data_IF_159251297258
#
_entry.id   IF_159251297258
#
_cell.length_a   1.000
_cell.length_b   1.000
_cell.length_c   1.000
_cell.angle_alpha   90.00
_cell.angle_beta   90.00
_cell.angle_gamma   90.00
#
_symmetry.space_group_name_H-M   'P 1'
#
loop_
_entity.id
_entity.type
_entity.pdbx_description
1 polymer ?
#
# COMPACT_ATOMS: atom_id res chain seq x y z
N UNK A 1 10.71 -19.26 21.63
CA UNK A 1 11.78 -19.83 20.63
C UNK A 1 11.48 -18.66 19.39
N UNK A 2 12.77 -18.82 18.78
CA UNK A 2 12.62 -17.34 17.41
C UNK A 2 12.77 -18.65 16.50
N UNK A 3 11.57 -18.48 15.54
CA UNK A 3 11.38 -19.35 14.54
C UNK A 3 12.07 -18.92 13.67
N UNK A 4 12.94 -20.36 12.19
CA UNK A 4 13.43 -19.40 11.66
C UNK A 4 12.78 -19.78 10.42
N UNK A 5 13.00 -18.79 9.18
CA UNK A 5 11.90 -18.63 8.22
C UNK A 5 13.42 -18.53 6.78
N UNK A 6 13.15 -19.59 5.69
CA UNK A 6 13.81 -19.62 4.88
C UNK A 6 12.96 -18.97 3.71
N UNK A 7 13.64 -18.61 2.37
CA UNK A 7 13.39 -18.06 1.33
C UNK A 7 12.01 -19.47 0.58
N UNK A 8 12.45 -20.63 0.46
CA UNK A 8 11.97 -22.12 0.14
C UNK A 8 10.31 -22.01 1.14
N UNK A 9 10.41 -22.52 2.04
CA UNK A 9 9.30 -21.79 2.80
C UNK A 9 8.40 -21.26 2.82
N UNK A 10 9.00 -19.81 2.24
CA UNK A 10 7.68 -18.72 1.94
C UNK A 10 7.45 -18.80 0.40
N UNK A 11 8.52 -19.45 -0.73
CA UNK A 11 8.26 -20.05 -2.09
C UNK A 11 6.72 -21.09 -2.04
N UNK A 12 7.17 -22.17 -0.69
CA UNK A 12 5.94 -22.94 -0.81
C UNK A 12 4.72 -22.40 -0.13
N UNK A 13 4.66 -21.32 0.96
CA UNK A 13 3.59 -20.78 1.29
C UNK A 13 2.66 -19.86 0.30
N UNK A 14 3.59 -18.93 -0.54
CA UNK A 14 3.14 -18.64 -1.54
C UNK A 14 2.25 -18.80 -2.70
N UNK A 15 2.57 -19.89 -2.62
CA UNK A 15 2.08 -20.93 -4.07
C UNK A 15 0.68 -21.60 -3.05
N UNK A 16 0.95 -22.21 -1.81
CA UNK A 16 -0.29 -22.36 -1.03
C UNK A 16 -1.46 -21.74 -1.25
N UNK A 17 -1.14 -20.22 -0.74
CA UNK A 17 -1.69 -19.03 -0.88
C UNK A 17 -2.22 -18.86 -2.14
N UNK A 18 -1.54 -19.44 -3.14
CA UNK A 18 -2.55 -19.15 -4.83
C UNK A 18 -1.84 -18.19 -5.50
N UNK A 19 -0.22 -17.88 -4.96
CA UNK A 19 0.38 -16.85 -5.66
C UNK A 19 1.10 -17.66 -6.88
N UNK A 20 1.31 -17.64 -8.41
CA UNK A 20 1.61 -17.97 -8.94
C UNK A 20 2.12 -17.05 -9.96
N UNK A 21 2.61 -17.78 -11.22
CA UNK A 21 3.38 -17.32 -12.40
C UNK A 21 2.43 -16.28 -13.26
N UNK A 22 2.99 -15.49 -13.33
CA UNK A 22 2.13 -14.07 -14.07
C UNK A 22 1.61 -13.18 -13.35
N UNK A 23 0.73 -13.63 -12.70
CA UNK A 23 0.39 -12.70 -11.23
C UNK A 23 0.75 -11.76 -10.80
N UNK A 24 -0.09 -10.55 -11.27
CA UNK A 24 -0.06 -8.75 -10.70
C UNK A 24 -0.50 -8.97 -8.89
N UNK A 25 0.40 -8.52 -8.30
CA UNK A 25 -0.15 -8.90 -6.83
C UNK A 25 0.64 -7.60 -5.93
N UNK A 26 -0.12 -6.67 -5.11
CA UNK A 26 0.25 -5.64 -4.74
C UNK A 26 -0.17 -6.76 -2.88
N UNK A 27 1.36 -6.49 -2.01
CA UNK A 27 2.15 -7.04 -1.09
C UNK A 27 2.14 -6.05 0.31
N UNK A 28 1.85 -6.17 1.18
CA UNK A 28 1.66 -5.86 2.46
C UNK A 28 2.41 -6.83 3.15
N UNK A 29 2.90 -6.48 4.46
CA UNK A 29 4.14 -7.16 4.89
C UNK A 29 4.19 -6.80 6.25
N UNK A 30 4.67 -7.47 7.51
CA UNK A 30 5.19 -7.28 8.88
C UNK A 30 6.33 -8.28 8.65
N UNK A 31 7.68 -8.20 8.95
CA UNK A 31 8.64 -9.13 9.21
C UNK A 31 8.53 -9.55 10.28
N UNK A 32 7.72 -9.02 11.83
CA UNK A 32 7.81 -9.80 12.92
C UNK A 32 7.01 -10.67 13.15
N UNK A 33 6.24 -11.24 12.11
CA UNK A 33 5.25 -12.00 12.23
C UNK A 33 5.76 -13.37 11.05
N UNK A 34 7.45 -12.90 10.78
CA UNK A 34 7.87 -14.25 10.17
C UNK A 34 9.10 -14.71 11.06
N UNK A 35 9.01 -14.22 11.43
CA UNK A 35 10.42 -14.85 13.12
C UNK A 35 11.56 -13.99 12.09
N UNK A 36 12.77 -14.88 12.18
CA UNK A 36 14.04 -14.63 11.88
C UNK A 36 13.63 -15.19 10.46
N UNK A 37 14.05 -14.32 9.61
CA UNK A 37 14.15 -14.63 8.24
C UNK A 37 15.56 -14.87 7.99
N UNK A 38 15.96 -15.44 7.03
CA UNK A 38 17.33 -15.38 7.04
C UNK A 38 18.13 -14.47 5.99
N UNK A 39 18.02 -13.96 5.22
CA UNK A 39 18.30 -13.03 4.57
C UNK A 39 17.42 -11.90 5.01
N UNK A 40 17.08 -11.56 5.59
CA UNK A 40 15.82 -10.78 6.27
C UNK A 40 14.74 -10.37 4.84
N UNK A 41 14.53 -8.95 4.35
CA UNK A 41 13.64 -8.48 3.21
C UNK A 41 13.96 -9.24 2.00
N UNK A 42 15.28 -9.13 1.87
CA UNK A 42 15.46 -10.00 0.42
C UNK A 42 15.47 -11.48 -0.01
N UNK A 43 14.98 -12.10 1.53
CA UNK A 43 14.37 -13.38 1.32
C UNK A 43 13.21 -13.48 0.68
N UNK A 44 12.09 -12.42 1.56
CA UNK A 44 10.83 -12.24 1.00
C UNK A 44 10.42 -11.67 -0.09
N UNK A 45 11.36 -10.60 -1.00
CA UNK A 45 11.25 -10.22 -2.34
C UNK A 45 11.63 -11.27 -3.02
N UNK A 46 12.67 -12.36 -3.29
CA UNK A 46 13.36 -12.70 -3.68
C UNK A 46 12.40 -13.98 -3.92
N UNK A 47 11.94 -14.62 -2.61
CA UNK A 47 10.46 -15.45 -3.08
C UNK A 47 9.23 -14.88 -3.65
N UNK A 48 8.95 -13.78 -3.62
CA UNK A 48 8.02 -12.88 -4.35
C UNK A 48 8.33 -13.15 -5.92
N UNK A 49 9.31 -12.77 -6.22
CA UNK A 49 9.80 -12.48 -7.47
C UNK A 49 9.86 -14.04 -8.42
N UNK A 50 10.09 -15.11 -7.55
CA UNK A 50 10.17 -16.86 -7.94
C UNK A 50 8.79 -16.95 -8.00
N UNK A 51 7.84 -16.55 -7.64
CA UNK A 51 6.63 -17.35 -7.36
C UNK A 51 5.98 -16.65 -8.81
N UNK A 52 5.85 -15.31 -9.12
CA UNK A 52 5.01 -14.24 -10.20
C UNK A 52 6.09 -15.04 -11.08
N UNK A 53 7.09 -15.20 -11.51
CA UNK A 53 7.93 -14.39 -12.56
C UNK A 53 8.23 -13.43 -12.68
N UNK A 54 8.89 -12.76 -12.62
CA UNK A 54 9.04 -11.28 -12.94
C UNK A 54 9.31 -10.73 -14.16
N UNK A 55 9.37 -11.84 -15.04
CA UNK A 55 9.93 -11.37 -16.69
C UNK A 55 7.77 -11.97 -16.99
N UNK A 56 7.09 -12.27 -16.13
CA UNK A 56 5.73 -12.42 -16.61
C UNK A 56 4.57 -11.72 -15.49
N UNK A 57 5.17 -11.78 -14.35
CA UNK A 57 4.15 -11.46 -13.57
C UNK A 57 4.71 -9.89 -12.94
N UNK A 58 4.04 -9.13 -12.04
CA UNK A 58 4.53 -7.70 -11.29
C UNK A 58 4.42 -7.93 -10.03
N UNK A 59 4.94 -7.17 -9.08
CA UNK A 59 5.07 -6.86 -7.86
C UNK A 59 5.14 -5.44 -7.28
N UNK A 60 4.08 -4.74 -6.60
CA UNK A 60 3.73 -4.29 -6.13
C UNK A 60 3.99 -3.80 -4.77
N UNK A 61 4.34 -2.78 -4.18
CA UNK A 61 3.75 -2.12 -2.68
C UNK A 61 3.71 -1.16 -2.45
N UNK A 62 3.33 -0.44 -1.43
CA UNK A 62 3.11 0.94 -1.15
C UNK A 62 4.37 1.29 -0.16
N UNK A 63 4.69 2.60 -1.19
CA UNK A 63 5.98 3.01 -0.46
C UNK A 63 5.88 4.22 -0.37
N UNK A 64 4.64 4.62 0.34
CA UNK A 64 4.73 5.97 1.03
C UNK A 64 5.47 7.13 1.76
N UNK A 65 5.43 8.14 1.77
CA UNK A 65 6.35 9.10 2.22
C UNK A 65 5.49 10.28 3.03
N UNK A 66 4.93 9.73 4.24
CA UNK A 66 4.18 10.72 4.73
C UNK A 66 5.08 11.74 5.21
N UNK A 67 6.08 12.17 5.60
CA UNK A 67 7.11 13.23 5.89
C UNK A 67 7.18 14.57 5.15
N UNK A 68 6.00 14.36 3.80
CA UNK A 68 6.12 14.94 2.87
C UNK A 68 4.64 15.99 3.03
N UNK A 69 3.91 15.77 3.88
CA UNK A 69 2.67 16.16 4.35
C UNK A 69 3.13 17.40 5.01
N UNK A 70 2.49 18.43 4.79
CA UNK A 70 2.65 19.86 5.94
C UNK A 70 3.01 20.18 7.10
N UNK A 71 4.22 19.99 7.62
CA UNK A 71 4.86 20.10 8.92
C UNK A 71 3.92 20.48 9.87
N UNK A 72 3.05 21.49 9.79
CA UNK A 72 1.92 22.04 10.59
C UNK A 72 1.03 21.43 11.04
N UNK A 73 0.68 19.78 10.29
CA UNK A 73 0.18 18.70 10.98
C UNK A 73 0.95 17.90 11.51
N UNK A 74 1.84 18.08 11.49
CA UNK A 74 2.97 16.82 11.73
C UNK A 74 2.62 16.10 13.32
N UNK A 75 2.39 15.00 13.45
CA UNK A 75 2.30 14.64 15.01
C UNK A 75 3.37 13.79 15.99
N UNK A 76 4.51 13.06 14.77
CA UNK A 76 5.57 12.30 15.28
C UNK A 76 6.70 12.89 14.26
N UNK A 77 7.78 13.36 14.67
CA UNK A 77 7.88 14.44 15.53
C UNK A 77 6.88 15.97 15.48
N UNK A 78 6.31 15.96 16.50
CA UNK A 78 5.30 17.40 16.44
C UNK A 78 6.53 18.88 15.96
N UNK A 79 6.00 19.59 15.03
CA UNK A 79 7.19 20.76 15.05
C UNK A 79 6.75 22.41 16.19
N UNK A 80 6.83 22.53 16.38
CA UNK A 80 6.76 24.19 17.20
C UNK A 80 6.85 24.87 16.26
N UNK A 81 5.62 25.43 16.47
CA UNK A 81 4.66 26.98 15.20
C UNK A 81 5.93 27.51 14.90
N UNK A 82 6.98 28.22 15.55
CA UNK A 82 8.24 29.17 14.78
C UNK A 82 9.10 28.36 14.00
N UNK A 83 9.18 27.24 14.52
CA UNK A 83 9.80 26.82 13.02
C UNK A 83 9.40 25.59 11.74
N UNK A 84 8.23 25.77 11.90
CA UNK A 84 6.77 25.02 10.64
C UNK A 84 7.60 26.18 9.66
N UNK A 85 7.68 27.05 9.19
CA UNK A 85 8.15 27.80 8.10
C UNK A 85 9.74 27.17 7.35
N UNK A 86 10.79 27.16 8.61
CA UNK A 86 11.91 26.69 8.32
C UNK A 86 11.80 25.57 7.77
N UNK A 87 10.82 24.16 8.32
CA UNK A 87 10.90 22.56 8.12
C UNK A 87 10.27 22.74 6.45
N UNK A 88 9.32 23.96 6.28
CA UNK A 88 8.84 24.09 4.85
C UNK A 88 9.32 24.17 3.72
N UNK A 89 10.38 25.11 3.72
CA UNK A 89 11.68 25.59 2.97
C UNK A 89 12.39 24.55 2.71
N UNK A 90 12.73 23.66 3.89
CA UNK A 90 13.97 22.64 3.71
C UNK A 90 13.62 21.75 3.67
N UNK A 91 12.41 21.06 3.49
CA UNK A 91 11.79 19.98 2.62
C UNK A 91 12.25 19.53 1.51
N UNK A 92 13.24 18.52 1.17
CA UNK A 92 13.43 18.51 -0.51
C UNK A 92 11.95 18.05 -1.13
N UNK A 93 11.47 18.03 -2.34
CA UNK A 93 10.37 17.93 -2.96
C UNK A 93 10.85 16.06 -3.35
N UNK A 94 9.63 15.20 -3.52
CA UNK A 94 9.97 14.21 -4.13
C UNK A 94 10.71 13.91 -4.81
N UNK A 95 11.19 12.41 -4.72
CA UNK A 95 12.40 12.02 -5.80
C UNK A 95 11.97 10.61 -5.71
N UNK A 96 11.88 10.10 -6.83
CA UNK A 96 11.21 8.34 -6.87
C UNK A 96 12.69 7.52 -6.49
N UNK A 97 13.88 7.99 -6.54
CA UNK A 97 14.68 7.05 -5.79
C UNK A 97 15.50 7.42 -4.32
N UNK A 98 15.64 8.92 -4.50
CA UNK A 98 16.14 9.37 -2.95
C UNK A 98 15.18 9.42 -1.81
N UNK A 99 13.86 9.98 -2.10
CA UNK A 99 13.04 10.07 -0.93
C UNK A 99 12.73 8.54 -0.10
N UNK A 100 12.95 8.32 1.24
CA UNK A 100 12.82 7.38 1.71
C UNK A 100 11.06 7.06 2.18
N UNK A 101 11.17 5.62 2.50
CA UNK A 101 9.60 5.16 2.35
C UNK A 101 9.40 5.45 3.79
N UNK A 102 8.30 5.82 4.54
CA UNK A 102 7.99 5.66 6.00
C UNK A 102 6.80 5.14 6.10
N UNK A 103 6.91 4.20 7.48
CA UNK A 103 5.78 3.54 7.94
C UNK A 103 5.18 2.23 7.11
N UNK A 104 5.91 2.07 6.09
CA UNK A 104 5.56 0.62 5.11
C UNK A 104 6.18 -0.70 5.43
N UNK A 105 6.84 -0.56 6.57
CA UNK A 105 8.07 -1.17 6.92
C UNK A 105 9.20 -1.89 5.86
N UNK A 106 10.64 -2.58 6.07
CA UNK A 106 11.84 -2.92 5.36
C UNK A 106 11.79 -3.98 4.50
N UNK A 107 10.43 -4.20 4.18
CA UNK A 107 10.25 -4.92 2.88
C UNK A 107 10.12 -4.41 1.80
N UNK A 108 9.12 -2.69 2.02
CA UNK A 108 9.04 -2.19 0.74
C UNK A 108 10.02 -1.07 0.66
N UNK A 109 10.89 -1.03 1.49
CA UNK A 109 12.25 -0.13 1.60
C UNK A 109 13.31 -0.39 0.99
N UNK A 110 13.36 -2.11 1.32
CA UNK A 110 13.97 -2.82 0.62
C UNK A 110 14.04 -2.70 -0.98
N UNK A 111 12.69 -3.11 -1.08
CA UNK A 111 11.98 -2.97 -2.90
C UNK A 111 12.90 -2.42 -3.50
N UNK A 112 12.86 -1.02 -2.95
CA UNK A 112 13.38 0.02 -3.88
C UNK A 112 14.69 0.27 -4.26
N UNK A 113 15.56 -0.59 -3.51
CA UNK A 113 16.81 -1.14 -3.82
C UNK A 113 17.05 -2.16 -5.40
N UNK A 114 15.89 -2.67 -5.46
CA UNK A 114 16.43 -3.55 -6.52
C UNK A 114 16.32 -3.16 -7.59
N UNK A 115 17.42 -3.65 -8.94
CA UNK A 115 17.20 -3.75 -9.78
C UNK A 115 15.55 -3.45 -10.97
N UNK A 116 16.01 -2.72 -11.62
CA UNK A 116 14.69 -2.49 -12.47
C UNK A 116 13.35 -1.89 -11.78
N UNK A 117 13.77 -1.71 -10.25
CA UNK A 117 12.17 -1.42 -9.21
C UNK A 117 12.06 -0.06 -10.09
N UNK A 118 10.62 0.38 -10.53
CA UNK A 118 9.56 1.28 -10.72
C UNK A 118 9.26 1.63 -9.42
N UNK A 119 9.14 3.29 -9.54
CA UNK A 119 8.34 4.13 -8.46
C UNK A 119 6.64 4.96 -9.20
N UNK A 120 6.01 5.30 -8.52
CA UNK A 120 5.17 5.86 -9.01
C UNK A 120 5.30 7.21 -8.47
N UNK A 121 4.91 8.39 -9.36
CA UNK A 121 4.85 9.73 -8.86
C UNK A 121 3.84 10.24 -8.07
N UNK A 122 3.67 10.16 -6.93
CA UNK A 122 3.23 10.55 -6.04
C UNK A 122 3.54 10.94 -4.60
N UNK A 123 3.49 12.11 -3.91
CA UNK A 123 4.49 12.76 -3.07
C UNK A 123 4.30 11.69 -2.08
N UNK A 124 2.72 11.58 -1.67
CA UNK A 124 2.66 10.55 -0.37
C UNK A 124 1.99 9.37 -0.23
N UNK A 125 1.31 8.77 -1.60
CA UNK A 125 1.25 7.71 -1.57
C UNK A 125 1.76 7.00 -3.03
N UNK A 126 3.24 7.22 -3.08
CA UNK A 126 3.68 6.42 -4.04
C UNK A 126 3.21 4.89 -3.87
N UNK A 127 3.84 4.03 -5.27
CA UNK A 127 4.24 2.54 -4.94
C UNK A 127 4.77 2.67 -5.79
N UNK A 128 6.13 1.35 -5.18
CA UNK A 128 7.00 0.49 -5.90
C UNK A 128 6.53 -0.36 -6.30
N UNK A 129 6.87 -0.71 -7.85
CA UNK A 129 7.19 -2.11 -8.45
C UNK A 129 7.93 -2.52 -9.07
N UNK A 130 8.06 -3.91 -9.63
CA UNK A 130 9.04 -4.85 -10.21
C UNK A 130 8.47 -5.67 -11.18
N UNK A 131 8.35 -5.73 -11.83
CA UNK A 131 7.87 -6.81 -12.86
C UNK A 131 7.72 -6.61 -14.58
N UNK A 132 7.11 -7.58 -15.47
CA UNK A 132 6.75 -7.10 -16.48
C UNK A 132 5.71 -5.44 -16.85
N UNK A 133 5.12 -5.69 -16.26
CA UNK A 133 3.82 -4.62 -15.77
C UNK A 133 4.06 -3.12 -14.96
N UNK A 134 5.56 -3.20 -14.51
CA UNK A 134 6.03 -2.06 -13.44
C UNK A 134 5.79 -0.98 -14.33
N UNK A 135 6.19 -0.34 -15.15
CA UNK A 135 5.64 1.24 -16.29
C UNK A 135 4.48 1.15 -16.05
N UNK A 136 3.85 0.53 -16.40
CA UNK A 136 2.34 0.65 -16.64
C UNK A 136 1.38 1.11 -15.34
N UNK A 137 1.80 -0.12 -14.41
CA UNK A 137 1.00 0.56 -12.77
C UNK A 137 1.60 1.73 -11.87
N UNK A 138 3.07 2.27 -12.17
CA UNK A 138 4.03 3.33 -11.95
C UNK A 138 4.12 4.50 -12.93
N UNK A 139 3.58 4.32 -14.23
CA UNK A 139 3.20 5.76 -15.11
C UNK A 139 1.84 6.48 -14.66
N UNK A 140 2.10 7.46 -14.38
CA UNK A 140 0.51 8.17 -14.28
C UNK A 140 -0.10 8.12 -13.09
N UNK A 141 0.59 8.98 -11.62
CA UNK A 141 -0.54 8.71 -10.29
C UNK A 141 -0.72 9.91 -9.91
N UNK A 142 -2.29 10.02 -10.09
CA UNK A 142 -2.91 11.02 -9.80
C UNK A 142 -2.46 11.45 -8.55
N UNK A 143 -2.22 13.30 -8.11
CA UNK A 143 -2.52 13.88 -7.00
C UNK A 143 -3.54 14.27 -5.89
N UNK A 144 -4.37 14.19 -6.63
CA UNK A 144 -5.90 14.65 -6.30
C UNK A 144 -6.64 13.40 -5.74
N UNK A 145 -6.41 12.33 -6.49
CA UNK A 145 -7.17 10.76 -6.04
C UNK A 145 -5.83 10.03 -5.79
N UNK A 146 -4.89 9.94 -5.14
CA UNK A 146 -4.22 9.09 -5.01
C UNK A 146 -4.04 7.33 -4.86
N UNK A 147 -5.47 6.96 -4.50
CA UNK A 147 -5.56 5.50 -4.44
C UNK A 147 -7.05 5.31 -5.23
N UNK A 148 -7.78 6.14 -5.98
CA UNK A 148 -8.41 6.10 -6.60
C UNK A 148 -8.23 5.51 -7.96
N UNK A 149 -9.28 5.04 -9.28
CA UNK A 149 -9.49 4.17 -10.27
C UNK A 149 -8.10 4.37 -11.30
N UNK A 150 -7.78 5.60 -11.14
CA UNK A 150 -6.61 5.49 -12.40
C UNK A 150 -5.52 5.55 -11.33
N UNK A 151 -5.22 5.23 -10.41
CA UNK A 151 -3.99 5.34 -9.60
C UNK A 151 -3.46 3.36 -9.76
N UNK A 152 -2.36 3.23 -9.26
CA UNK A 152 -1.61 1.94 -9.18
C UNK A 152 -2.77 0.92 -8.44
N UNK A 153 -3.61 0.90 -7.63
CA UNK A 153 -4.32 0.05 -7.37
C UNK A 153 -5.53 0.11 -7.79
N UNK A 154 -5.92 1.12 -8.65
CA UNK A 154 -7.32 1.12 -9.23
C UNK A 154 -6.58 0.04 -10.70
N UNK A 155 -5.70 0.59 -11.16
CA UNK A 155 -4.95 -0.34 -11.93
C UNK A 155 -5.06 -1.80 -11.88
N UNK A 156 -4.31 -1.93 -10.62
CA UNK A 156 -4.64 -3.78 -10.30
C UNK A 156 -5.92 -3.87 -10.47
N UNK A 157 -6.99 -3.17 -9.79
CA UNK A 157 -8.23 -3.72 -9.48
C UNK A 157 -9.01 -3.98 -11.08
N UNK A 158 -8.24 -3.22 -12.37
CA UNK A 158 -8.93 -2.80 -13.44
C UNK A 158 -8.51 -4.28 -14.28
N UNK A 159 -7.25 -5.14 -13.52
CA UNK A 159 -6.46 -5.83 -14.21
C UNK A 159 -6.72 -7.45 -13.36
N UNK A 160 -7.91 -7.33 -12.20
CA UNK A 160 -8.14 -8.32 -11.90
C UNK A 160 -7.00 -9.02 -11.03
N UNK A 161 -5.74 -8.19 -10.67
CA UNK A 161 -4.65 -8.48 -9.82
C UNK A 161 -5.47 -8.92 -8.39
N UNK A 162 -4.16 -9.09 -7.82
CA UNK A 162 -3.88 -9.81 -6.50
C UNK A 162 -3.68 -8.79 -5.14
N UNK A 163 -4.00 -9.32 -3.88
CA UNK A 163 -3.82 -8.94 -2.45
C UNK A 163 -2.96 -9.87 -1.79
N UNK A 164 -1.41 -9.82 -1.37
CA UNK A 164 -1.10 -10.52 -0.71
C UNK A 164 -0.45 -9.82 0.61
N UNK A 165 -1.29 -10.27 1.94
CA UNK A 165 -0.72 -9.76 3.51
C UNK A 165 0.11 -10.69 3.72
N UNK A 166 1.44 -10.41 4.32
CA UNK A 166 2.14 -10.96 5.01
C UNK A 166 2.03 -10.64 6.65
N UNK A 167 1.20 -11.48 7.46
CA UNK A 167 1.43 -11.28 9.05
C UNK A 167 0.47 -9.50 9.12
N UNK A 168 -0.36 -9.21 8.58
CA UNK A 168 -1.11 -7.74 8.23
C UNK A 168 -2.73 -8.28 8.43
N UNK A 169 -2.73 -7.30 9.29
CA UNK A 169 -4.52 -7.68 9.20
C UNK A 169 -5.10 -6.56 7.95
N UNK A 170 -6.90 -6.22 7.56
CA UNK A 170 -6.86 -5.71 6.90
C UNK A 170 -6.78 -4.81 7.28
N UNK A 171 -6.51 -4.06 8.29
CA UNK A 171 -6.55 -2.16 8.62
C UNK A 171 -5.14 -2.19 8.01
N UNK A 172 -4.45 -2.94 7.33
CA UNK A 172 -3.05 -2.23 6.15
C UNK A 172 -3.25 -2.77 5.26
N UNK A 173 -4.36 -3.25 4.15
CA UNK A 173 -4.31 -3.13 3.01
C UNK A 173 -5.25 -1.61 2.53
N UNK A 174 -4.43 -1.09 2.05
CA UNK A 174 -4.29 0.29 1.38
C UNK A 174 -5.34 0.30 0.58
N UNK A 175 -5.21 -0.76 -0.77
CA UNK A 175 -6.12 -1.11 -1.70
C UNK A 175 -7.41 -1.06 -1.34
N UNK A 176 -8.29 -1.42 -0.08
CA UNK A 176 -9.20 -1.49 -0.22
C UNK A 176 -10.23 -0.48 0.23
N UNK A 177 -9.43 0.96 -0.12
CA UNK A 177 -9.98 2.50 -0.10
C UNK A 177 -10.24 2.56 -1.37
N UNK A 178 -9.79 1.60 -2.25
CA UNK A 178 -10.33 1.96 -3.51
C UNK A 178 -11.69 1.58 -3.80
N UNK A 179 -12.34 0.85 -2.89
CA UNK A 179 -13.90 0.94 -2.89
C UNK A 179 -14.95 2.01 -2.13
N UNK A 180 -13.83 2.97 -1.49
CA UNK A 180 -14.48 4.56 -0.97
C UNK A 180 -14.32 5.16 -2.35
N UNK A 181 -13.21 4.95 -3.06
CA UNK A 181 -13.35 5.93 -4.33
C UNK A 181 -14.86 5.64 -5.62
N UNK A 182 -14.80 4.79 -5.54
CA UNK A 182 -15.65 3.66 -6.09
C UNK A 182 -16.83 4.74 -6.33
N UNK A 183 -17.11 4.05 -4.48
CA UNK A 183 -18.74 4.24 -4.23
C UNK A 183 -18.85 5.94 -4.01
N UNK A 184 -18.04 7.47 -4.05
CA UNK A 184 -17.81 8.41 -4.17
C UNK A 184 -18.32 8.81 -2.61
N UNK A 185 -17.86 8.13 -1.57
CA UNK A 185 -18.17 8.54 -0.46
C UNK A 185 -17.89 9.44 0.13
N UNK A 186 -18.68 10.66 0.94
CA UNK A 186 -18.75 11.98 0.94
C UNK A 186 -17.85 12.55 1.84
N UNK A 187 -17.17 11.42 2.83
CA UNK A 187 -16.04 11.54 3.53
C UNK A 187 -14.45 11.60 2.64
N UNK A 188 -14.57 11.38 2.00
CA UNK A 188 -13.23 11.40 0.74
C UNK A 188 -12.93 12.93 0.94
N UNK A 189 -13.73 13.63 0.87
CA UNK A 189 -13.54 15.07 0.63
C UNK A 189 -13.22 16.35 1.70
N UNK A 190 -13.34 15.67 3.26
CA UNK A 190 -13.32 16.15 4.60
C UNK A 190 -11.58 15.66 4.87
N UNK A 191 -11.18 17.04 5.92
CA UNK A 191 -9.83 16.38 6.78
C UNK A 191 -8.89 16.27 5.82
N UNK A 192 -8.89 16.47 4.05
CA UNK A 192 -8.16 15.50 3.28
C UNK A 192 -6.42 16.78 3.30
N UNK A 193 -5.28 15.73 3.50
CA UNK A 193 -4.01 16.01 3.86
C UNK A 193 -3.31 17.05 3.18
N UNK A 194 -2.82 18.45 3.32
CA UNK A 194 -1.60 19.20 2.63
C UNK A 194 -0.47 18.34 2.24
N UNK A 195 -0.07 18.24 1.33
CA UNK A 195 1.34 17.84 0.89
C UNK A 195 2.64 18.90 0.02
N UNK A 196 3.48 18.45 -0.07
CA UNK A 196 4.67 19.24 -0.64
C UNK A 196 4.35 18.47 -1.82
N UNK A 197 3.65 19.63 -2.89
CA UNK A 197 2.97 19.10 -4.53
C UNK A 197 4.29 19.43 -5.23
N UNK A 198 5.06 20.76 -5.20
CA UNK A 198 6.50 20.95 -5.77
C UNK A 198 7.86 21.86 -5.31
N UNK A 199 8.33 21.91 -6.09
CA UNK A 199 9.19 23.54 -5.62
C UNK A 199 9.42 24.26 -7.22
N UNK A 200 9.45 25.62 -6.93
CA UNK A 200 9.19 26.60 -8.16
C UNK A 200 10.59 27.76 -7.11
N UNK A 201 11.54 28.42 -8.33
CA UNK A 201 12.55 29.03 -7.68
C UNK A 201 12.88 28.90 -6.68
N UNK A 202 13.68 28.01 -6.13
CA UNK A 202 13.91 27.46 -4.76
C UNK A 202 12.84 27.52 -3.47
N UNK A 203 11.44 27.59 -3.82
CA UNK A 203 10.23 27.54 -2.86
C UNK A 203 9.35 26.96 -2.87
N UNK A 204 9.47 26.08 -1.75
CA UNK A 204 8.30 25.05 -2.19
C UNK A 204 6.98 25.31 -2.01
N UNK A 205 6.23 24.80 -2.93
CA UNK A 205 4.63 24.65 -2.41
C UNK A 205 3.43 23.43 -2.49
N UNK A 206 2.91 24.03 -1.46
CA UNK A 206 2.12 22.71 -0.89
C UNK A 206 0.52 23.02 -1.60
N UNK A 207 -0.48 22.02 -1.64
CA UNK A 207 -1.33 21.64 -2.12
C UNK A 207 -2.29 20.30 -1.49
N UNK A 208 -3.79 21.08 -1.05
CA UNK A 208 -4.31 20.03 0.01
C UNK A 208 -4.75 18.68 -1.82
N UNK A 209 -4.84 17.68 -1.13
CA UNK A 209 -5.54 16.75 -1.96
C UNK A 209 -7.10 16.73 -2.13
N UNK A 210 -7.62 16.54 -3.49
CA UNK A 210 -8.87 16.65 -3.22
C UNK A 210 -9.92 15.65 -2.39
N UNK A 211 -9.39 14.48 -2.81
CA UNK A 211 -10.26 13.16 -1.97
C UNK A 211 -9.08 12.48 -1.50
N UNK A 212 -9.17 12.03 -0.58
CA UNK A 212 -8.32 10.77 0.67
C UNK A 212 -8.92 10.33 1.53
N UNK A 213 -8.99 9.26 2.00
CA UNK A 213 -9.47 8.10 2.41
C UNK A 213 -9.56 8.44 4.16
N UNK A 214 -10.22 8.30 4.46
CA UNK A 214 -10.38 8.05 6.21
C UNK A 214 -8.80 7.31 6.43
N UNK A 215 -9.31 6.75 8.12
CA UNK A 215 -7.84 5.10 8.26
C UNK A 215 -8.80 4.54 8.00
N UNK A 216 -7.76 3.30 8.20
CA UNK A 216 -8.04 1.77 7.91
C UNK A 216 -8.61 1.05 9.12
N UNK A 217 -8.62 1.59 10.04
CA UNK A 217 -8.66 0.70 11.85
C UNK A 217 -10.29 0.30 11.56
N UNK A 218 -11.41 0.50 11.03
CA UNK A 218 -12.21 -0.05 10.77
C UNK A 218 -12.45 -1.39 9.84
N UNK A 219 -11.50 -1.33 8.95
CA UNK A 219 -11.62 -2.81 8.10
C UNK A 219 -11.55 -3.85 8.38
N UNK A 220 -10.98 -4.40 9.65
CA UNK A 220 -11.50 -5.24 10.24
C UNK A 220 -13.22 -5.82 10.47
N UNK A 221 -13.96 -5.10 10.66
CA UNK A 221 -14.82 -5.79 10.17
C UNK A 221 -15.76 -6.08 8.79
N UNK A 222 -14.76 -6.22 7.89
CA UNK A 222 -15.13 -6.78 7.15
C UNK A 222 -14.93 -8.12 7.08
N UNK A 223 -13.87 -8.67 7.87
CA UNK A 223 -13.49 -10.06 7.78
C UNK A 223 -14.88 -11.32 8.11
N UNK A 224 -15.33 -11.04 8.76
CA UNK A 224 -16.46 -12.16 8.70
C UNK A 224 -17.21 -12.51 7.74
N UNK A 225 -17.93 -10.80 6.77
CA UNK A 225 -18.16 -11.47 5.34
C UNK A 225 -17.56 -11.84 4.03
N UNK A 226 -16.32 -10.99 4.36
CA UNK A 226 -15.17 -11.91 3.25
C UNK A 226 -15.35 -13.53 3.24
N UNK A 227 -15.28 -13.83 4.62
CA UNK A 227 -14.82 -14.72 4.85
C UNK A 227 -16.69 -15.84 4.53
N UNK A 228 -17.34 -15.27 4.98
CA UNK A 228 -18.76 -16.06 4.34
C UNK A 228 -19.30 -16.09 2.93
N UNK A 229 -18.53 -15.49 2.20
CA UNK A 229 -18.31 -15.24 0.97
C UNK A 229 -17.48 -15.94 -0.07
N UNK A 230 -15.75 -16.86 0.79
CA UNK A 230 -14.90 -16.68 0.30
C UNK A 230 -14.23 -16.22 -0.21
N UNK A 231 -14.19 -14.91 -0.09
CA UNK A 231 -13.21 -13.95 -1.31
C UNK A 231 -11.90 -13.70 -0.22
N UNK A 232 -11.57 -14.17 0.65
CA UNK A 232 -10.28 -14.31 1.11
C UNK A 232 -9.64 -15.76 1.20
N UNK A 233 -8.16 -15.59 1.04
CA UNK A 233 -7.71 -17.39 1.74
C UNK A 233 -6.94 -17.08 2.46
N UNK A 234 -7.02 -17.11 4.11
CA UNK A 234 -6.15 -17.39 5.14
C UNK A 234 -4.59 -18.48 5.54
N UNK A 235 -3.74 -18.39 5.50
CA UNK A 235 -2.69 -19.23 6.17
C UNK A 235 -2.18 -19.33 7.31
N UNK A 236 -2.42 -19.87 8.16
CA UNK A 236 -1.33 -20.00 10.12
C UNK A 236 0.09 -19.98 9.68
N UNK A 237 0.52 -18.78 9.40
CA UNK A 237 2.28 -19.17 9.75
C UNK A 237 3.09 -18.48 10.66
N UNK A 238 3.67 -19.69 11.60
CA UNK A 238 4.49 -18.84 12.88
C UNK A 238 3.61 -18.10 13.93
N UNK A 239 3.81 -17.12 13.63
CA UNK A 239 3.05 -16.19 14.56
C UNK A 239 2.40 -14.96 14.11
N UNK A 240 2.07 -15.59 12.64
CA UNK A 240 1.18 -14.49 12.16
C UNK A 240 0.18 -15.44 10.88
N UNK A 241 -0.59 -14.59 10.35
CA UNK A 241 -1.85 -15.32 9.41
C UNK A 241 -0.92 -14.46 8.19
N UNK A 242 -1.41 -15.25 6.85
CA UNK A 242 -0.80 -14.65 5.65
C UNK A 242 -2.66 -14.83 4.94
N UNK A 243 -2.49 -13.87 4.26
CA UNK A 243 -4.45 -13.11 3.60
C UNK A 243 -3.90 -13.32 2.21
N UNK A 244 -4.51 -13.96 1.08
CA UNK A 244 -4.50 -13.55 -0.37
C UNK A 244 -5.72 -13.55 -0.74
N UNK A 245 -6.12 -12.47 -1.70
CA UNK A 245 -7.15 -12.35 -2.53
C UNK A 245 -7.04 -11.72 -3.94
N UNK A 246 -8.04 -11.65 -4.59
CA UNK A 246 -8.31 -10.91 -6.05
C UNK A 246 -9.36 -9.74 -5.39
N UNK A 247 -8.33 -8.31 -5.74
CA UNK A 247 -8.95 -7.26 -5.19
C UNK A 247 -9.97 -6.62 -5.77
N UNK A 248 -10.53 -7.14 -7.40
CA UNK A 248 -11.57 -6.58 -7.85
C UNK A 248 -12.89 -7.00 -7.05
N UNK A 249 -13.24 -8.70 -6.82
CA UNK A 249 -14.77 -8.98 -5.89
C UNK A 249 -14.35 -8.78 -4.50
N UNK A 250 -13.33 -8.50 -3.80
CA UNK A 250 -13.56 -7.18 -2.64
C UNK A 250 -14.06 -6.39 -2.92
N UNK A 251 -13.47 -5.79 -3.55
CA UNK A 251 -13.77 -3.68 -4.04
C UNK A 251 -14.94 -3.93 -4.63
N UNK A 252 -15.79 -4.82 -5.30
CA UNK A 252 -17.06 -4.89 -5.75
C UNK A 252 -17.95 -4.92 -4.63
N UNK A 253 -17.78 -6.05 -3.71
CA UNK A 253 -18.44 -6.31 -2.55
C UNK A 253 -18.62 -5.36 -1.57
N UNK A 254 -17.83 -4.62 -0.95
CA UNK A 254 -17.26 -3.31 -0.66
C UNK A 254 -18.39 -2.34 -0.89
N UNK A 255 -18.08 -2.00 -2.28
CA UNK A 255 -19.45 -1.30 -2.61
C UNK A 255 -20.68 -1.18 -2.61
N UNK A 256 -21.23 -2.43 -2.94
CA UNK A 256 -22.28 -2.66 -2.23
C UNK A 256 -22.93 -3.05 -0.80
N UNK A 257 -21.66 -2.55 -0.15
CA UNK A 257 -21.87 -2.36 1.63
C UNK A 257 -21.73 -0.89 1.63
N UNK A 258 -21.20 -0.14 0.66
CA UNK A 258 -20.94 1.28 0.94
C UNK A 258 -21.83 2.12 0.56
N UNK A 259 -22.90 1.74 -0.88
CA UNK A 259 -24.45 1.86 -1.37
C UNK A 259 -25.44 1.89 -0.22
N UNK A 260 -25.45 0.54 0.34
CA UNK A 260 -26.24 0.77 1.59
C UNK A 260 -25.64 1.45 2.72
N UNK A 261 -25.07 1.90 3.29
CA UNK A 261 -24.21 2.46 4.20
C UNK A 261 -22.92 3.56 4.28
N UNK A 262 -22.60 4.41 3.43
CA UNK A 262 -21.96 5.48 3.12
C UNK A 262 -20.88 5.53 4.09
N UNK A 263 -21.18 5.44 5.47
CA UNK A 263 -20.00 5.09 6.48
C UNK A 263 -19.71 3.82 7.19
N UNK A 264 -20.23 2.56 6.35
CA UNK A 264 -19.88 1.50 7.06
C UNK A 264 -18.65 1.43 7.25
N UNK A 265 -17.56 2.25 6.85
CA UNK A 265 -16.02 1.79 7.20
C UNK A 265 -15.48 2.65 8.05
N UNK A 266 -16.53 3.82 8.64
CA UNK A 266 -15.72 5.19 9.50
C UNK A 266 -16.64 5.36 10.73
N UNK A 267 -17.98 4.63 10.82
CA UNK A 267 -18.47 4.27 11.62
C UNK A 267 -17.89 3.45 13.09
N UNK A 268 -18.52 4.28 14.22
CA UNK A 268 -17.68 3.13 15.55
C UNK A 268 -18.76 2.28 15.63
N UNK A 269 -18.25 1.15 15.69
CA UNK A 269 -19.32 -0.05 16.49
C UNK A 269 -19.40 -0.23 17.85
#
# INVERSE_FOLDING_TARGET
MNFVTTKSELVELFHELGLGKGDEVMVHSSMKSLGFVVNGAIDVIDALIECVNSSKGTILMPTHTGQLTDPAYWKNPKIAKESVEIVRNSIKPFDKKLTPVRGRGVVAETLLSYPKVMRSDHPLNSVGAIGRSADFYTNSHKFDEPEGIDSPIGKLYQRNGSILGIGVGLDKFTAIHLAEYIADVEYLYKENPVALYGCKDGINYFKRIKKYPNNSDNFIKLLPTLRDNNLIKEVSFKNGVMTYFKLKPIVDHIVVLLDKNPYFLVESS
#
